data_IF_149423629768
#
_entry.id   IF_149423629768
#
_cell.length_a   1.000
_cell.length_b   1.000
_cell.length_c   1.000
_cell.angle_alpha   90.00
_cell.angle_beta   90.00
_cell.angle_gamma   90.00
#
_symmetry.space_group_name_H-M   'P 1'
#
loop_
_entity.id
_entity.type
_entity.pdbx_description
1 polymer ?
#
# COMPACT_ATOMS: atom_id res chain seq x y z
N UNK A 1 16.86 -26.39 13.37
CA UNK A 1 16.34 -25.23 12.24
C UNK A 1 15.15 -24.67 12.69
N UNK A 2 14.31 -25.22 12.71
CA UNK A 2 13.03 -24.36 13.39
C UNK A 2 12.62 -23.27 14.79
N UNK A 3 13.97 -23.86 15.94
CA UNK A 3 13.59 -23.00 16.88
C UNK A 3 14.38 -22.03 16.83
N UNK A 4 15.74 -21.87 16.08
CA UNK A 4 16.27 -20.34 15.62
C UNK A 4 15.14 -19.93 14.93
N UNK A 5 14.81 -20.15 13.62
CA UNK A 5 13.70 -19.53 12.77
C UNK A 5 12.75 -18.92 13.77
N UNK A 6 11.73 -19.43 14.67
CA UNK A 6 10.33 -18.95 15.65
C UNK A 6 11.31 -18.08 16.58
N UNK A 7 12.79 -18.03 17.21
CA UNK A 7 13.76 -17.17 18.09
C UNK A 7 13.68 -15.81 17.21
N UNK A 8 14.31 -16.05 15.73
CA UNK A 8 14.43 -14.71 15.09
C UNK A 8 13.11 -13.90 14.68
N UNK A 9 11.91 -14.59 14.36
CA UNK A 9 10.81 -14.13 14.23
C UNK A 9 10.30 -13.68 15.20
N UNK A 10 10.25 -14.04 16.33
CA UNK A 10 9.26 -14.04 17.25
C UNK A 10 10.45 -13.07 18.34
N UNK A 11 11.47 -12.41 18.22
CA UNK A 11 11.96 -11.57 18.88
C UNK A 11 11.53 -10.68 19.19
N UNK A 12 11.47 -9.97 20.23
CA UNK A 12 10.38 -8.36 21.31
C UNK A 12 11.37 -7.60 20.35
N UNK A 13 10.51 -6.65 19.37
CA UNK A 13 10.85 -5.24 18.98
C UNK A 13 10.23 -4.30 19.10
N UNK A 14 11.21 -3.01 19.35
CA UNK A 14 10.02 -1.77 19.39
C UNK A 14 8.71 -1.55 18.91
N UNK A 15 7.59 -1.58 18.72
CA UNK A 15 6.68 -0.99 17.50
C UNK A 15 6.87 0.48 17.20
N UNK A 16 7.78 1.24 17.27
CA UNK A 16 8.46 2.65 16.83
C UNK A 16 8.24 2.29 15.43
N UNK A 17 8.74 2.08 14.34
CA UNK A 17 8.88 1.58 12.86
C UNK A 17 7.50 1.41 12.61
N UNK A 18 6.95 0.32 12.94
CA UNK A 18 5.43 0.00 12.50
C UNK A 18 4.14 0.86 12.67
N UNK A 19 4.74 1.52 13.80
CA UNK A 19 3.81 2.30 14.00
C UNK A 19 3.70 3.53 13.37
N UNK A 20 4.71 4.21 12.92
CA UNK A 20 4.75 5.31 12.17
C UNK A 20 4.78 5.06 10.74
N UNK A 21 5.13 3.41 10.50
CA UNK A 21 4.43 3.25 9.04
C UNK A 21 3.03 3.32 8.80
N UNK A 22 2.37 2.55 9.96
CA UNK A 22 0.96 2.65 9.84
C UNK A 22 0.51 4.25 9.54
N UNK A 23 0.93 5.09 10.62
CA UNK A 23 0.73 6.72 9.82
C UNK A 23 1.06 7.13 8.33
N UNK A 24 2.08 6.76 8.20
CA UNK A 24 2.26 7.04 6.71
C UNK A 24 1.59 6.52 5.71
N UNK A 25 1.04 4.95 5.51
CA UNK A 25 0.19 3.98 5.11
C UNK A 25 -1.34 4.84 4.85
N UNK A 26 -1.70 5.03 6.42
CA UNK A 26 -3.07 5.54 6.10
C UNK A 26 -3.23 6.95 5.64
N UNK A 27 -2.21 7.77 5.95
CA UNK A 27 -2.12 9.28 5.20
C UNK A 27 -1.54 9.24 3.52
N UNK A 28 -0.64 8.28 2.97
CA UNK A 28 -0.84 7.49 1.44
C UNK A 28 -2.53 7.41 1.33
N UNK A 29 -3.30 6.81 1.46
CA UNK A 29 -4.37 6.11 1.41
C UNK A 29 -5.45 7.09 1.28
N UNK A 30 -5.05 8.05 2.36
CA UNK A 30 -6.24 9.34 2.43
C UNK A 30 -5.99 10.17 0.90
N UNK A 31 -4.92 10.62 0.77
CA UNK A 31 -4.53 11.02 -0.35
C UNK A 31 -4.88 9.97 -1.40
N UNK A 32 -4.49 9.05 -1.57
CA UNK A 32 -5.12 7.84 -2.45
C UNK A 32 -6.70 8.33 -3.04
N UNK A 33 -7.75 8.28 -2.13
CA UNK A 33 -8.90 8.24 -1.79
C UNK A 33 -9.30 9.60 -2.12
N UNK A 34 -8.83 11.10 -1.99
CA UNK A 34 -9.17 12.04 -2.34
C UNK A 34 -9.11 12.18 -3.95
N UNK A 35 -7.60 11.54 -4.52
CA UNK A 35 -7.75 11.05 -5.81
C UNK A 35 -8.59 10.92 -6.86
N UNK A 36 -8.97 9.57 -6.19
CA UNK A 36 -10.23 8.71 -7.06
C UNK A 36 -11.54 9.61 -6.74
N UNK A 37 -11.95 10.32 -5.61
CA UNK A 37 -12.96 10.98 -5.40
C UNK A 37 -12.45 12.26 -7.06
N UNK A 38 -11.64 13.03 -6.87
CA UNK A 38 -11.27 14.14 -7.44
C UNK A 38 -11.58 13.80 -9.46
N UNK A 39 -11.14 12.10 -9.89
CA UNK A 39 -10.97 11.49 -11.07
C UNK A 39 -12.59 10.82 -11.22
N UNK A 40 -13.71 11.13 -10.24
CA UNK A 40 -14.90 9.68 -10.42
C UNK A 40 -14.10 8.40 -10.65
N UNK A 41 -13.44 7.97 -10.11
CA UNK A 41 -13.00 6.31 -10.09
C UNK A 41 -13.95 5.92 -10.29
N UNK A 42 -14.87 5.64 -9.20
CA UNK A 42 -16.36 4.68 -9.57
C UNK A 42 -16.98 4.45 -11.12
N UNK A 43 -16.94 5.97 -11.22
CA UNK A 43 -17.82 6.13 -12.67
C UNK A 43 -16.65 5.85 -14.35
N UNK A 44 -15.99 6.21 -13.96
CA UNK A 44 -14.56 6.06 -14.94
C UNK A 44 -14.13 4.28 -14.86
N UNK A 45 -13.72 3.43 -14.12
CA UNK A 45 -13.52 2.92 -13.83
C UNK A 45 -14.14 0.97 -13.86
N UNK A 46 -15.53 1.46 -13.34
CA UNK A 46 -16.54 0.31 -12.42
C UNK A 46 -17.78 0.50 -13.23
N UNK A 47 -18.29 2.00 -13.08
CA UNK A 47 -19.92 2.16 -13.51
C UNK A 47 -20.12 2.39 -14.83
N UNK A 48 -19.03 3.47 -14.85
CA UNK A 48 -19.44 4.10 -16.74
C UNK A 48 -18.70 2.83 -17.24
N UNK A 49 -17.70 2.00 -17.86
CA UNK A 49 -17.15 1.41 -18.80
C UNK A 49 -18.46 0.36 -19.14
N UNK A 50 -18.73 0.18 -20.83
CA UNK A 50 -19.68 -0.74 -21.38
C UNK A 50 -19.01 -1.93 -20.60
N UNK A 51 -18.08 -2.63 -20.92
CA UNK A 51 -17.38 -3.91 -20.58
C UNK A 51 -16.52 -3.83 -19.32
N UNK A 52 -16.37 -4.90 -18.45
CA UNK A 52 -15.40 -5.15 -17.43
C UNK A 52 -14.97 -6.29 -17.64
N UNK A 53 -13.55 -6.36 -17.54
CA UNK A 53 -12.23 -7.60 -17.32
C UNK A 53 -12.28 -8.67 -16.47
N UNK A 54 -13.24 -9.28 -15.59
CA UNK A 54 -12.85 -9.75 -14.12
C UNK A 54 -11.50 -10.93 -14.26
N UNK A 55 -11.06 -10.86 -13.50
CA UNK A 55 -9.67 -11.71 -13.20
C UNK A 55 -10.04 -13.33 -13.15
N UNK A 56 -9.32 -13.99 -13.65
CA UNK A 56 -9.76 -15.53 -13.87
C UNK A 56 -9.73 -15.76 -12.01
N UNK A 57 -10.85 -16.47 -12.20
CA UNK A 57 -11.27 -17.30 -10.95
C UNK A 57 -12.17 -16.19 -10.30
N UNK A 58 -12.27 -14.65 -10.59
CA UNK A 58 -12.60 -13.77 -9.45
C UNK A 58 -14.08 -13.08 -10.32
N UNK A 59 -14.91 -14.17 -11.34
CA UNK A 59 -15.69 -13.73 -12.80
C UNK A 59 -16.89 -13.25 -11.57
N UNK A 60 -17.11 -14.16 -10.89
CA UNK A 60 -18.64 -13.93 -9.90
C UNK A 60 -18.47 -12.48 -9.06
N UNK A 61 -17.57 -11.39 -9.02
CA UNK A 61 -17.37 -10.54 -8.40
C UNK A 61 -17.37 -9.61 -10.05
N UNK A 62 -19.43 -8.97 -9.40
CA UNK A 62 -19.59 -8.35 -10.08
C UNK A 62 -19.93 -6.44 -9.33
N UNK A 63 -20.01 -5.49 -10.46
CA UNK A 63 -19.72 -4.24 -10.32
C UNK A 63 -21.21 -4.23 -8.99
N UNK A 64 -21.12 -3.59 -7.98
CA UNK A 64 -22.36 -3.01 -7.15
C UNK A 64 -23.00 -2.02 -8.08
N UNK A 65 -23.92 -1.23 -7.25
CA UNK A 65 -24.67 -0.15 -7.88
C UNK A 65 -23.43 1.20 -7.55
N UNK A 66 -23.99 2.14 -8.59
CA UNK A 66 -22.86 3.12 -8.40
C UNK A 66 -22.99 3.51 -7.70
N UNK A 67 -24.20 4.16 -6.80
CA UNK A 67 -24.66 4.58 -5.22
C UNK A 67 -23.54 3.85 -4.41
N UNK A 68 -24.30 2.84 -4.35
CA UNK A 68 -23.06 1.37 -2.82
C UNK A 68 -21.64 1.70 -3.76
N UNK A 69 -20.76 1.70 -4.56
CA UNK A 69 -19.38 1.60 -4.68
C UNK A 69 -18.90 3.44 -3.89
N UNK A 70 -19.85 4.11 -4.42
CA UNK A 70 -19.85 5.66 -3.65
C UNK A 70 -19.53 5.82 -2.38
N UNK A 71 -20.35 5.13 -1.88
CA UNK A 71 -20.51 4.73 -0.34
C UNK A 71 -19.75 3.44 0.48
N UNK A 72 -18.81 3.28 -0.83
CA UNK A 72 -17.84 2.13 -0.10
C UNK A 72 -16.93 2.44 -0.07
N UNK A 73 -16.16 3.70 -1.28
CA UNK A 73 -15.21 4.54 -1.39
C UNK A 73 -15.16 5.57 -0.34
N UNK A 74 -16.27 6.16 0.14
CA UNK A 74 -16.10 6.95 1.22
C UNK A 74 -15.94 6.44 2.42
N UNK A 75 -16.00 5.43 2.79
CA UNK A 75 -15.97 4.49 4.38
C UNK A 75 -14.52 4.01 4.08
N UNK A 76 -13.83 4.14 2.60
CA UNK A 76 -12.36 3.61 2.66
C UNK A 76 -11.72 4.90 3.01
N UNK A 77 -12.06 6.17 2.70
CA UNK A 77 -11.34 7.37 2.94
C UNK A 77 -11.56 7.39 4.67
N UNK A 78 -13.10 6.99 5.67
CA UNK A 78 -13.41 7.11 6.94
C UNK A 78 -11.69 6.26 7.54
N UNK A 79 -12.15 4.60 6.82
CA UNK A 79 -11.31 3.93 6.84
C UNK A 79 -9.52 4.47 7.18
N UNK A 80 -9.33 4.81 6.00
CA UNK A 80 -7.93 5.54 5.99
C UNK A 80 -7.46 6.41 7.17
N UNK A 81 -8.55 7.71 7.66
CA UNK A 81 -8.34 8.10 8.45
C UNK A 81 -8.12 7.71 10.03
N UNK A 82 -8.95 6.70 9.98
CA UNK A 82 -9.12 5.89 11.25
C UNK A 82 -8.00 4.89 11.41
N UNK A 83 -7.52 4.75 10.71
CA UNK A 83 -5.91 3.80 10.36
C UNK A 83 -4.52 4.71 11.01
N UNK A 84 -5.06 6.25 10.42
CA UNK A 84 -3.84 6.42 10.28
C UNK A 84 -3.79 7.01 11.78
N UNK A 85 -4.91 7.58 12.60
CA UNK A 85 -4.76 8.01 13.77
C UNK A 85 -4.89 7.11 15.28
N UNK A 86 -5.37 6.09 14.41
CA UNK A 86 -4.95 4.50 14.94
C UNK A 86 -6.26 3.70 16.29
N UNK A 87 -7.25 4.39 16.18
CA UNK A 87 -8.92 4.85 16.54
C UNK A 87 -9.41 3.54 15.87
N UNK A 88 -10.26 2.61 16.49
CA UNK A 88 -10.28 0.87 15.49
C UNK A 88 -10.07 0.98 14.69
N UNK A 89 -8.50 0.39 15.12
CA UNK A 89 -7.50 0.14 14.13
C UNK A 89 -8.25 -1.43 13.29
N UNK A 90 -7.98 -2.13 13.91
CA UNK A 90 -8.42 -3.50 13.22
C UNK A 90 -9.82 -3.66 12.69
N UNK A 91 -10.98 -2.52 12.93
CA UNK A 91 -12.00 -2.57 12.28
C UNK A 91 -11.58 -1.97 10.60
N UNK A 92 -10.99 -0.61 10.98
CA UNK A 92 -10.68 0.11 9.93
C UNK A 92 -10.00 -0.35 8.74
N UNK A 93 -8.74 -1.14 9.25
CA UNK A 93 -7.78 -1.96 8.27
C UNK A 93 -8.74 -3.36 7.70
N UNK A 94 -9.60 -3.79 8.18
CA UNK A 94 -10.10 -4.92 7.79
C UNK A 94 -11.05 -4.10 6.76
N UNK A 95 -12.35 -3.07 6.53
CA UNK A 95 -13.18 -2.49 5.96
C UNK A 95 -12.11 -1.95 4.58
N UNK A 96 -11.07 -1.20 5.16
CA UNK A 96 -10.12 -0.79 3.72
C UNK A 96 -9.61 -2.05 2.87
N UNK A 97 -9.05 -2.86 3.57
CA UNK A 97 -8.58 -4.52 3.01
C UNK A 97 -9.62 -4.87 1.60
N UNK A 98 -11.01 -4.79 2.83
CA UNK A 98 -12.22 -5.38 1.80
C UNK A 98 -12.38 -4.35 0.85
N UNK A 99 -12.68 -3.43 1.10
CA UNK A 99 -13.20 -2.47 0.57
C UNK A 99 -12.23 -2.15 -1.13
N UNK A 100 -10.86 -2.31 -0.52
CA UNK A 100 -9.67 -1.45 -1.76
C UNK A 100 -9.89 -3.17 -2.72
N UNK A 101 -9.52 -3.96 -2.29
CA UNK A 101 -9.53 -5.76 -2.82
C UNK A 101 -10.36 -5.76 -3.97
N UNK A 102 -11.93 -5.58 -3.37
CA UNK A 102 -13.16 -5.61 -4.20
C UNK A 102 -12.41 -4.44 -5.28
N UNK A 103 -12.74 -3.11 -5.07
CA UNK A 103 -11.68 -2.44 -6.38
C UNK A 103 -10.85 -3.03 -7.14
N UNK A 104 -9.63 -3.17 -6.82
CA UNK A 104 -9.25 -3.64 -7.41
C UNK A 104 -8.78 -4.90 -8.40
N UNK A 105 -10.42 -6.01 -7.51
CA UNK A 105 -11.04 -6.92 -8.37
C UNK A 105 -12.14 -6.88 -9.34
N UNK A 106 -12.44 -5.89 -9.30
CA UNK A 106 -13.56 -5.84 -10.25
C UNK A 106 -12.72 -5.51 -12.03
N UNK A 107 -11.46 -4.94 -12.20
CA UNK A 107 -10.96 -5.23 -13.69
C UNK A 107 -9.80 -5.68 -13.43
N UNK A 108 -9.13 -6.34 -14.50
CA UNK A 108 -7.81 -6.56 -14.89
C UNK A 108 -6.88 -5.33 -15.75
N UNK A 109 -7.80 -4.51 -16.30
CA UNK A 109 -7.53 -3.64 -17.00
C UNK A 109 -6.85 -2.40 -16.25
N UNK A 110 -6.99 -2.36 -14.97
CA UNK A 110 -6.74 -1.09 -14.13
C UNK A 110 -5.67 -1.80 -13.27
N UNK A 111 -5.29 -2.94 -13.21
CA UNK A 111 -3.63 -3.59 -13.34
C UNK A 111 -2.77 -2.54 -12.60
N UNK A 112 -2.34 -2.88 -11.69
CA UNK A 112 -1.05 -1.63 -11.37
C UNK A 112 -0.28 -2.55 -9.77
N UNK A 113 1.04 -2.86 -10.25
CA UNK A 113 2.02 -3.28 -9.01
C UNK A 113 2.00 -2.66 -7.99
N UNK A 114 1.85 -1.16 -7.83
CA UNK A 114 1.35 -0.53 -6.58
C UNK A 114 0.13 -0.76 -5.93
N UNK A 115 -1.10 -1.16 -6.61
CA UNK A 115 -2.59 -1.28 -6.35
C UNK A 115 -2.46 -2.55 -5.30
N UNK A 116 -2.04 -3.33 -6.10
CA UNK A 116 -1.65 -4.86 -5.93
C UNK A 116 -0.80 -5.27 -4.71
N UNK A 117 0.28 -4.38 -4.18
CA UNK A 117 1.10 -4.02 -3.05
C UNK A 117 -0.01 -3.30 -1.82
N UNK A 118 -0.73 -2.64 -2.28
CA UNK A 118 -1.51 -1.93 -0.94
C UNK A 118 -2.45 -2.99 -0.68
N UNK A 119 -2.80 -3.63 -1.91
CA UNK A 119 -3.62 -4.89 -1.11
C UNK A 119 -3.78 -5.88 -0.33
N UNK A 120 -1.84 -6.60 -0.69
CA UNK A 120 -1.48 -6.93 0.75
C UNK A 120 -0.73 -6.28 1.48
N UNK A 121 -0.34 -5.42 1.46
CA UNK A 121 -0.09 -4.71 2.64
C UNK A 121 -1.26 -4.17 3.63
N UNK A 122 -2.29 -3.96 3.07
CA UNK A 122 -3.70 -3.70 3.75
C UNK A 122 -4.06 -5.23 4.44
N UNK A 123 -3.91 -6.23 3.61
CA UNK A 123 -3.79 -7.77 4.22
C UNK A 123 -2.95 -8.04 5.58
N UNK A 124 -1.98 -7.68 5.41
CA UNK A 124 -0.66 -8.21 6.37
C UNK A 124 -1.07 -7.21 7.40
N UNK A 125 -0.89 -5.91 7.47
CA UNK A 125 -1.46 -4.86 8.76
C UNK A 125 -2.58 -5.81 9.18
N UNK A 126 -3.79 -6.41 8.77
CA UNK A 126 -4.69 -6.77 9.71
C UNK A 126 -4.46 -7.74 10.71
N UNK A 127 -3.35 -8.26 10.50
CA UNK A 127 -2.89 -9.24 11.52
C UNK A 127 -1.76 -8.75 12.37
N UNK A 128 -1.18 -7.39 12.32
CA UNK A 128 -0.28 -6.75 13.24
C UNK A 128 -0.91 -5.57 14.44
N UNK A 129 -0.23 -5.94 15.27
CA UNK A 129 -0.47 -4.90 16.67
C UNK A 129 0.51 -3.66 16.21
N UNK A 130 0.34 -2.79 15.08
CA UNK A 130 0.65 -1.43 14.31
C UNK A 130 -0.42 -0.54 15.48
N UNK A 131 -0.99 -0.43 15.65
CA UNK A 131 -1.76 0.79 16.93
C UNK A 131 -1.35 0.67 18.11
N UNK A 132 -0.04 -0.31 19.05
CA UNK A 132 0.55 -0.45 20.10
C UNK A 132 0.75 1.33 20.68
N UNK A 133 1.47 2.00 19.49
CA UNK A 133 2.13 3.57 19.79
C UNK A 133 1.59 4.23 18.85
N UNK A 134 2.09 5.49 19.05
CA UNK A 134 1.11 6.87 18.27
C UNK A 134 -0.20 6.59 17.43
N UNK A 135 -1.22 5.90 18.93
CA UNK A 135 -2.82 5.61 18.40
C UNK A 135 -3.19 6.44 19.20
N UNK A 136 -4.64 6.82 19.34
CA UNK A 136 -5.33 7.93 19.91
C UNK A 136 -5.77 6.21 21.53
N UNK A 137 -5.77 4.95 20.86
CA UNK A 137 -6.22 4.28 21.68
C UNK A 137 -5.03 3.74 22.81
N UNK A 138 -3.53 4.03 22.43
CA UNK A 138 -2.60 3.87 22.97
C UNK A 138 -2.65 5.27 24.37
N UNK A 139 -2.88 6.39 23.80
CA UNK A 139 -3.51 7.74 24.63
C UNK A 139 -4.41 7.23 25.86
N UNK A 140 -5.37 6.32 25.05
CA UNK A 140 -7.11 6.41 26.12
C UNK A 140 -6.40 5.27 26.82
N UNK A 141 -6.11 4.20 26.46
CA UNK A 141 -5.39 3.34 27.37
C UNK A 141 -4.18 3.12 28.58
N UNK A 142 -4.41 3.84 29.74
CA UNK A 142 -3.13 4.04 30.53
C UNK A 142 -2.54 3.16 30.86
N UNK A 143 -2.92 1.91 30.58
CA UNK A 143 -1.78 0.38 30.62
C UNK A 143 -0.75 0.75 30.09
N UNK A 144 0.38 0.99 30.16
CA UNK A 144 2.00 0.42 29.76
C UNK A 144 1.37 -0.98 29.20
N UNK A 145 0.80 -1.28 28.52
CA UNK A 145 0.78 -2.27 27.36
C UNK A 145 2.01 -2.55 26.59
N UNK A 146 2.80 -3.66 26.70
CA UNK A 146 4.50 -3.90 25.99
C UNK A 146 4.47 -3.42 24.59
N UNK A 147 5.01 -2.26 24.46
CA UNK A 147 5.30 -1.47 23.30
C UNK A 147 6.16 -2.52 22.09
N UNK A 148 6.43 -3.97 22.69
CA UNK A 148 6.75 -4.67 21.85
C UNK A 148 5.95 -5.52 21.09
N UNK A 149 6.21 -5.65 19.92
CA UNK A 149 5.87 -6.50 18.84
C UNK A 149 6.91 -7.78 18.36
N UNK A 150 6.08 -8.64 17.94
CA UNK A 150 7.05 -9.67 17.50
C UNK A 150 8.00 -9.28 16.11
N UNK A 151 9.08 -9.34 15.54
CA UNK A 151 10.06 -8.89 14.76
C UNK A 151 9.72 -9.53 13.55
N UNK A 152 8.95 -10.31 13.16
CA UNK A 152 8.01 -10.70 12.00
C UNK A 152 6.81 -9.29 11.77
N UNK A 153 6.68 -8.75 12.59
CA UNK A 153 5.80 -7.52 11.64
C UNK A 153 6.31 -6.58 11.03
N UNK A 154 7.80 -6.13 11.25
CA UNK A 154 8.35 -5.35 10.50
C UNK A 154 9.45 -6.10 9.39
N UNK A 155 10.01 -7.39 9.77
CA UNK A 155 10.25 -8.06 8.28
C UNK A 155 9.23 -8.43 7.28
N UNK A 156 8.30 -8.86 7.31
CA UNK A 156 6.97 -8.66 6.60
C UNK A 156 6.96 -7.16 5.76
N UNK A 157 6.64 -6.65 6.51
CA UNK A 157 6.37 -5.22 5.83
C UNK A 157 7.71 -4.81 4.70
N UNK A 158 8.97 -4.93 5.33
CA UNK A 158 10.05 -4.40 4.85
C UNK A 158 10.30 -5.67 3.39
N UNK A 159 9.95 -6.81 3.49
CA UNK A 159 9.62 -7.69 2.69
C UNK A 159 8.81 -7.80 1.18
N UNK A 160 7.66 -7.67 1.58
CA UNK A 160 6.55 -6.76 0.52
C UNK A 160 6.61 -5.73 0.11
N UNK A 161 7.47 -4.62 0.62
CA UNK A 161 7.70 -3.34 -0.41
C UNK A 161 9.07 -3.71 -0.74
N UNK A 162 9.66 -4.74 -0.34
CA UNK A 162 11.49 -4.60 -0.97
C UNK A 162 10.57 -5.56 -2.61
N UNK A 163 9.65 -6.73 -2.68
CA UNK A 163 9.02 -7.55 -3.87
C UNK A 163 9.06 -6.75 -4.90
N UNK A 164 8.61 -5.30 -4.81
CA UNK A 164 8.19 -4.65 -6.06
C UNK A 164 9.73 -3.85 -7.08
N UNK A 165 10.45 -3.60 -6.21
CA UNK A 165 11.96 -2.95 -6.51
C UNK A 165 12.51 -4.28 -6.81
N UNK A 166 12.52 -5.55 -6.14
CA UNK A 166 13.55 -6.21 -6.59
C UNK A 166 13.01 -7.20 -7.62
N UNK A 167 12.07 -7.56 -8.23
CA UNK A 167 11.52 -7.80 -9.28
C UNK A 167 11.78 -7.02 -10.60
N UNK A 168 11.15 -5.09 -9.96
CA UNK A 168 11.47 -4.27 -11.03
C UNK A 168 12.92 -4.02 -11.48
N UNK A 169 13.67 -4.63 -10.58
CA UNK A 169 15.08 -4.60 -10.89
C UNK A 169 15.81 -5.31 -11.91
N UNK A 170 15.27 -6.87 -12.18
CA UNK A 170 14.96 -7.85 -12.12
C UNK A 170 14.84 -7.91 -13.95
N UNK A 171 13.94 -7.02 -14.01
CA UNK A 171 13.28 -6.85 -15.21
C UNK A 171 13.91 -6.09 -16.19
N UNK A 172 14.77 -4.90 -15.61
CA UNK A 172 15.47 -4.20 -16.08
C UNK A 172 16.92 -4.19 -16.33
N UNK A 173 17.26 -5.42 -15.49
CA UNK A 173 18.70 -6.26 -15.87
C UNK A 173 18.23 -7.08 -17.62
N UNK A 174 17.11 -7.49 -18.13
CA UNK A 174 16.89 -8.07 -19.44
C UNK A 174 17.52 -7.43 -20.65
N UNK A 175 17.88 -8.20 -21.68
CA UNK A 175 18.51 -7.58 -22.86
C UNK A 175 17.10 -6.44 -23.27
N UNK A 176 15.95 -6.72 -23.23
CA UNK A 176 15.19 -6.13 -24.19
C UNK A 176 14.86 -4.51 -23.06
N UNK A 177 15.30 -4.40 -21.92
CA UNK A 177 15.80 -3.26 -21.00
C UNK A 177 16.90 -2.33 -21.43
N UNK A 178 18.16 -3.32 -21.18
CA UNK A 178 19.70 -2.67 -21.43
C UNK A 178 19.80 -2.57 -22.85
N UNK A 179 19.41 -3.51 -23.72
CA UNK A 179 19.20 -3.73 -25.31
C UNK A 179 19.14 -2.48 -25.94
N UNK A 180 18.20 -1.70 -25.56
CA UNK A 180 17.67 -0.90 -26.71
C UNK A 180 17.60 0.66 -25.88
N UNK A 181 17.62 1.55 -27.02
CA UNK A 181 17.87 3.49 -26.82
C UNK A 181 17.69 3.78 -25.48
N UNK A 182 16.05 2.87 -24.69
CA UNK A 182 15.48 3.86 -23.83
C UNK A 182 15.91 4.15 -22.52
N UNK A 183 17.11 3.36 -21.93
CA UNK A 183 18.07 3.99 -21.20
C UNK A 183 18.89 5.30 -21.17
N UNK A 184 19.83 5.26 -22.21
CA UNK A 184 20.45 6.68 -23.06
C UNK A 184 19.21 7.57 -23.09
N UNK A 185 18.34 7.06 -23.96
CA UNK A 185 16.80 8.58 -23.83
C UNK A 185 16.59 8.90 -22.56
N UNK A 186 16.19 7.76 -21.47
CA UNK A 186 15.64 8.44 -20.22
C UNK A 186 16.92 9.30 -19.88
N UNK A 187 18.34 8.98 -19.68
CA UNK A 187 19.38 9.33 -18.97
C UNK A 187 19.49 10.85 -19.57
N UNK A 188 19.23 11.45 -21.03
CA UNK A 188 19.49 12.36 -21.99
C UNK A 188 18.10 13.50 -21.31
N UNK A 189 17.05 12.73 -21.14
CA UNK A 189 15.48 13.69 -20.47
C UNK A 189 16.02 14.08 -19.04
N UNK A 190 17.02 13.30 -17.84
CA UNK A 190 17.16 13.33 -16.58
C UNK A 190 17.87 14.31 -16.83
N UNK A 191 18.87 14.43 -17.70
CA UNK A 191 19.94 16.12 -17.59
C UNK A 191 19.82 17.11 -17.87
N UNK A 192 17.90 17.34 -17.94
CA UNK A 192 17.47 18.35 -18.52
C UNK A 192 16.48 19.04 -17.08
N UNK A 193 16.09 18.24 -16.08
CA UNK A 193 15.69 18.00 -14.63
C UNK A 193 16.56 19.00 -14.03
N UNK A 194 15.45 20.16 -12.78
CA UNK A 194 15.98 21.15 -12.31
C UNK A 194 17.24 20.25 -10.84
N UNK A 195 16.37 19.23 -10.65
CA UNK A 195 17.50 18.12 -9.34
C UNK A 195 18.84 18.06 -9.89
N UNK A 196 19.15 17.53 -11.46
CA UNK A 196 20.25 17.44 -12.07
C UNK A 196 21.17 18.55 -11.89
N UNK A 197 20.48 19.40 -12.32
CA UNK A 197 21.30 20.59 -12.63
C UNK A 197 21.94 21.28 -11.14
N UNK A 198 21.53 21.17 -9.79
CA UNK A 198 21.84 21.16 -8.80
C UNK A 198 22.80 20.30 -8.17
N UNK A 199 22.83 18.69 -8.58
CA UNK A 199 23.59 17.66 -7.94
C UNK A 199 24.69 18.36 -9.13
N UNK A 200 25.12 18.42 -9.95
CA UNK A 200 25.95 18.52 -11.15
C UNK A 200 27.16 19.82 -10.90
N UNK A 201 26.14 20.59 -10.16
CA UNK A 201 27.02 22.60 -9.80
C UNK A 201 27.83 21.68 -8.16
N UNK A 202 27.31 21.00 -7.93
CA UNK A 202 28.34 20.85 -6.51
C UNK A 202 29.59 19.57 -6.74
N UNK A 203 29.25 19.32 -7.53
CA UNK A 203 30.46 18.14 -7.79
C UNK A 203 31.39 18.28 -8.64
N UNK A 204 32.15 19.38 -8.44
CA UNK A 204 32.88 20.34 -9.42
C UNK A 204 33.97 20.90 -8.12
#
# INVERSE_FOLDING_TARGET
MLKKIRQFLFEPKDSNIVSVYRIAFGLFMIYQMFYYFEIDYVYQFMSGPQMLFPYDSFEFIKPLSSSSLRYIQFGMLISAILITIGFLYRYAIIFFFLGFSYFFLIDTTIYNNHLYLICLLSFALMFMDVDKKYSIKSILTKKEHSKLIPAWHQYLLIFLISLPYFYGGITKLSYNWLGTDLPRIIMEYSKQDILFGLISKNAT
#
